data_IF_196806714772
#
_entry.id   IF_196806714772
#
_cell.length_a   1.000
_cell.length_b   1.000
_cell.length_c   1.000
_cell.angle_alpha   90.00
_cell.angle_beta   90.00
_cell.angle_gamma   90.00
#
_symmetry.space_group_name_H-M   'P 1'
#
loop_
_entity.id
_entity.type
_entity.pdbx_description
1 polymer ?
#
# COMPACT_ATOMS: atom_id res chain seq x y z
N UNK A 1 18.17 20.56 7.49
CA UNK A 1 17.91 19.14 6.65
C UNK A 1 16.72 19.45 5.34
N UNK A 2 16.98 19.20 4.06
CA UNK A 2 15.74 19.67 3.27
C UNK A 2 15.16 18.22 3.15
N UNK A 3 14.10 18.07 3.44
CA UNK A 3 13.14 17.21 3.10
C UNK A 3 11.87 17.95 2.30
N UNK A 4 11.39 17.35 1.13
CA UNK A 4 10.50 17.59 0.13
C UNK A 4 9.65 17.09 0.02
N UNK A 5 8.54 17.64 0.08
CA UNK A 5 7.03 16.96 0.11
C UNK A 5 6.56 17.27 -1.21
N UNK A 6 6.11 16.08 -2.23
CA UNK A 6 5.53 16.48 -3.17
C UNK A 6 3.51 16.08 -3.08
N UNK A 7 3.10 17.36 -3.35
CA UNK A 7 1.59 17.34 -3.12
C UNK A 7 0.72 17.16 -4.29
N UNK A 8 -0.29 17.07 -4.72
CA UNK A 8 -1.24 17.61 -5.61
C UNK A 8 -1.89 18.35 -4.85
N UNK A 9 -2.60 19.37 -5.95
CA UNK A 9 -3.10 20.37 -5.56
C UNK A 9 -4.44 20.39 -6.47
N UNK A 10 -5.17 19.02 -7.23
CA UNK A 10 -6.02 19.66 -7.61
C UNK A 10 -6.79 17.81 -7.79
N UNK A 11 -7.08 17.49 -9.04
CA UNK A 11 -7.76 16.17 -8.99
C UNK A 11 -7.32 14.64 -9.05
N UNK A 12 -5.83 14.90 -8.59
CA UNK A 12 -5.24 13.33 -8.68
C UNK A 12 -4.52 13.20 -9.96
N UNK A 13 -4.37 13.57 -10.56
CA UNK A 13 -3.73 12.78 -12.61
C UNK A 13 -2.96 13.86 -12.70
N UNK A 14 -2.22 14.84 -11.96
CA UNK A 14 -1.40 16.16 -11.93
C UNK A 14 -0.06 15.31 -12.46
N UNK A 15 0.36 14.31 -12.40
CA UNK A 15 1.78 13.37 -12.57
C UNK A 15 2.54 13.78 -11.76
N UNK A 16 2.44 13.63 -10.24
CA UNK A 16 3.02 13.37 -9.09
C UNK A 16 4.13 12.24 -9.14
N UNK A 17 3.60 11.01 -10.01
CA UNK A 17 4.59 10.20 -9.70
C UNK A 17 5.71 10.70 -11.27
N UNK A 18 5.95 11.22 -12.28
CA UNK A 18 6.50 11.35 -13.02
C UNK A 18 7.41 12.31 -12.25
N UNK A 19 7.00 13.58 -11.79
CA UNK A 19 7.92 14.65 -10.89
C UNK A 19 8.50 13.62 -9.97
N UNK A 20 8.03 13.02 -9.20
CA UNK A 20 8.96 12.04 -8.10
C UNK A 20 10.08 11.54 -9.04
N UNK A 21 9.86 10.69 -10.24
CA UNK A 21 10.70 9.87 -10.87
C UNK A 21 11.94 10.79 -11.11
N UNK A 22 11.39 11.82 -11.38
CA UNK A 22 12.82 12.93 -11.95
C UNK A 22 13.46 13.62 -11.39
N UNK A 23 12.84 14.01 -9.94
CA UNK A 23 14.03 14.31 -8.91
C UNK A 23 14.03 12.98 -8.03
N UNK A 24 14.04 11.89 -7.95
CA UNK A 24 14.17 10.71 -7.17
C UNK A 24 15.55 10.47 -6.94
N UNK A 25 16.69 10.69 -8.03
CA UNK A 25 18.26 11.05 -7.88
C UNK A 25 18.61 11.20 -7.16
N UNK A 26 17.93 12.52 -6.81
CA UNK A 26 18.82 13.91 -5.92
C UNK A 26 18.32 13.10 -4.70
N UNK A 27 17.71 12.45 -3.69
CA UNK A 27 17.55 12.17 -2.34
C UNK A 27 18.03 10.34 -2.14
N UNK A 28 18.48 10.37 -1.12
CA UNK A 28 18.47 9.12 -0.19
C UNK A 28 17.63 8.38 -0.45
N UNK A 29 16.13 8.95 -0.43
CA UNK A 29 15.14 7.65 0.14
C UNK A 29 14.04 8.81 -0.75
N UNK A 30 13.04 7.93 -0.62
CA UNK A 30 11.76 7.97 -1.87
C UNK A 30 10.73 7.37 -0.65
N UNK A 31 9.82 8.30 -0.18
CA UNK A 31 8.75 7.70 0.73
C UNK A 31 7.19 7.91 -0.01
N UNK A 32 6.42 6.65 -0.03
CA UNK A 32 4.69 7.11 -0.13
C UNK A 32 4.52 6.97 1.06
N UNK A 33 3.55 8.16 1.72
CA UNK A 33 3.25 8.96 3.28
C UNK A 33 1.60 7.94 2.68
N UNK A 34 0.71 8.30 1.77
CA UNK A 34 -0.35 7.76 1.89
C UNK A 34 -0.58 7.33 0.77
N UNK A 35 -2.08 6.64 0.11
CA UNK A 35 -3.27 6.23 -0.92
C UNK A 35 -2.58 4.67 -0.73
N UNK A 36 -2.76 4.04 -1.72
CA UNK A 36 -2.42 2.43 -1.83
C UNK A 36 -2.60 2.19 -3.18
N UNK A 37 -3.11 1.08 -3.70
CA UNK A 37 -2.73 0.48 -5.18
C UNK A 37 -3.77 1.16 -5.98
N UNK A 38 -4.22 1.98 -6.05
CA UNK A 38 -5.56 2.54 -6.61
C UNK A 38 -5.34 3.61 -7.70
N UNK A 39 -3.90 3.81 -7.57
CA UNK A 39 -3.63 4.61 -9.34
C UNK A 39 -2.58 3.82 -9.47
N UNK A 40 -1.82 4.28 -10.95
CA UNK A 40 -0.35 3.51 -11.19
C UNK A 40 0.14 4.19 -12.25
N UNK A 41 1.43 4.41 -11.93
CA UNK A 41 2.31 4.90 -13.02
C UNK A 41 3.05 4.02 -13.78
N UNK A 42 3.82 4.70 -14.81
CA UNK A 42 4.92 3.73 -15.82
C UNK A 42 6.23 4.44 -15.16
N UNK A 43 6.87 3.70 -14.91
CA UNK A 43 8.63 4.42 -15.03
C UNK A 43 9.10 3.77 -15.96
N UNK A 44 10.46 4.21 -16.62
CA UNK A 44 10.96 4.00 -17.79
C UNK A 44 12.45 3.91 -17.20
N UNK A 45 12.97 2.44 -17.44
CA UNK A 45 14.63 2.07 -16.98
C UNK A 45 14.90 1.13 -17.92
N UNK A 46 16.05 1.61 -18.46
CA UNK A 46 16.61 1.22 -19.39
C UNK A 46 16.31 1.13 -20.89
N UNK A 47 14.80 1.78 -21.17
CA UNK A 47 14.04 1.64 -22.34
C UNK A 47 12.95 0.54 -22.05
N UNK A 48 12.99 0.63 -21.00
CA UNK A 48 11.79 -0.87 -20.15
C UNK A 48 11.01 0.03 -19.45
N UNK A 49 9.39 -0.35 -19.95
CA UNK A 49 8.48 0.07 -19.18
C UNK A 49 8.05 -0.56 -17.56
N UNK A 50 8.30 -0.07 -16.64
CA UNK A 50 7.40 -0.91 -15.41
C UNK A 50 6.25 -0.01 -15.56
N UNK A 51 4.94 -0.84 -14.76
CA UNK A 51 3.98 0.08 -14.28
C UNK A 51 3.90 -0.26 -12.49
N UNK A 52 3.95 0.46 -12.09
CA UNK A 52 4.21 0.45 -10.14
C UNK A 52 2.54 1.02 -9.56
N UNK A 53 1.99 0.18 -8.40
CA UNK A 53 0.53 0.78 -8.15
C UNK A 53 1.51 0.81 -6.89
N UNK A 54 1.89 0.73 -6.09
CA UNK A 54 2.27 0.35 -4.42
C UNK A 54 3.90 0.72 -4.64
N UNK A 55 4.81 -0.36 -5.17
CA UNK A 55 5.92 0.36 -4.86
C UNK A 55 6.06 1.97 -4.74
N UNK A 56 7.15 2.49 -4.51
CA UNK A 56 7.91 4.22 -5.11
C UNK A 56 8.85 3.86 -5.95
N UNK A 57 8.62 4.76 -7.18
CA UNK A 57 9.95 5.15 -7.89
C UNK A 57 11.58 4.60 -7.84
N UNK A 58 11.59 5.10 -6.16
CA UNK A 58 13.15 4.96 -5.63
C UNK A 58 13.92 3.82 -5.90
N UNK A 59 12.91 2.86 -5.85
CA UNK A 59 12.96 1.28 -5.72
C UNK A 59 14.34 1.23 -6.96
N UNK A 60 14.36 1.89 -8.25
CA UNK A 60 14.99 1.85 -9.35
C UNK A 60 16.58 2.21 -9.08
N UNK A 61 16.54 3.01 -7.75
CA UNK A 61 18.18 3.77 -7.58
C UNK A 61 18.59 2.71 -6.18
N UNK A 62 19.51 1.52 -6.59
CA UNK A 62 19.80 0.58 -5.47
C UNK A 62 20.22 1.12 -4.19
N UNK A 63 20.83 2.03 -4.27
CA UNK A 63 22.01 3.36 -3.13
C UNK A 63 20.54 3.91 -2.12
N UNK A 64 18.86 4.03 -2.51
CA UNK A 64 18.50 4.71 -2.46
C UNK A 64 17.40 4.13 -1.57
N UNK A 65 16.87 4.71 -0.32
CA UNK A 65 15.74 3.91 0.32
C UNK A 65 14.19 4.26 -0.02
N UNK A 66 13.68 3.13 -0.16
CA UNK A 66 12.45 3.24 -0.63
C UNK A 66 11.26 2.87 0.02
N UNK A 67 10.18 3.35 0.58
CA UNK A 67 9.57 3.60 1.80
C UNK A 67 7.89 3.51 1.25
N UNK A 68 7.64 2.43 1.99
CA UNK A 68 6.05 3.05 1.88
C UNK A 68 6.02 2.67 3.52
N UNK A 69 5.22 4.36 3.44
CA UNK A 69 4.96 4.51 5.23
C UNK A 69 3.52 4.21 5.73
N UNK A 70 3.60 4.41 7.06
CA UNK A 70 2.55 3.92 7.52
C UNK A 70 0.79 5.13 7.89
N UNK A 71 1.03 5.84 6.89
CA UNK A 71 -0.11 6.35 6.38
C UNK A 71 -0.79 5.85 4.87
N UNK A 72 0.16 4.84 4.52
CA UNK A 72 -0.70 3.92 3.39
C UNK A 72 -1.36 2.70 3.99
N UNK A 73 -2.61 1.97 2.48
CA UNK A 73 -3.29 1.30 2.74
C UNK A 73 -2.22 0.11 1.79
N UNK A 74 -1.80 -1.67 2.16
CA UNK A 74 -1.13 -1.96 1.34
C UNK A 74 -1.44 -3.30 0.62
N UNK A 75 -1.96 -3.71 -0.52
CA UNK A 75 -2.14 -4.90 -1.10
C UNK A 75 -0.57 -6.14 -1.00
N UNK A 76 -0.83 -7.12 -0.15
CA UNK A 76 0.44 -7.62 -0.14
C UNK A 76 1.07 -8.48 -1.17
N UNK A 77 -0.36 -8.77 -2.20
CA UNK A 77 -0.48 -9.24 -3.58
C UNK A 77 0.44 -8.38 -4.50
N UNK A 78 0.00 -7.27 -4.60
CA UNK A 78 0.35 -6.43 -5.78
C UNK A 78 1.84 -5.82 -5.26
N UNK A 79 1.97 -5.62 -3.86
CA UNK A 79 3.54 -5.58 -3.68
C UNK A 79 4.36 -6.26 -4.36
N UNK A 80 4.22 -8.12 -3.45
CA UNK A 80 4.97 -9.03 -4.37
C UNK A 80 4.80 -9.11 -6.06
N UNK A 81 3.85 -8.84 -6.77
CA UNK A 81 3.69 -8.77 -7.91
C UNK A 81 4.85 -8.03 -8.43
N UNK A 82 4.96 -6.53 -7.65
CA UNK A 82 5.98 -5.76 -8.60
C UNK A 82 7.29 -5.81 -7.96
N UNK A 83 7.60 -6.93 -6.80
CA UNK A 83 8.71 -6.90 -6.28
C UNK A 83 9.30 -8.09 -7.89
N UNK A 84 8.03 -9.20 -7.63
CA UNK A 84 8.55 -10.10 -8.74
C UNK A 84 9.54 -9.58 -10.47
N UNK A 85 8.41 -8.98 -10.79
CA UNK A 85 8.60 -8.10 -11.94
C UNK A 85 9.93 -7.45 -11.88
N UNK A 86 10.65 -6.78 -10.40
CA UNK A 86 12.00 -6.00 -10.39
C UNK A 86 13.17 -7.18 -10.49
N UNK A 87 12.79 -8.14 -9.64
CA UNK A 87 13.85 -9.24 -9.29
C UNK A 87 14.10 -10.24 -10.58
N UNK A 88 12.94 -10.23 -11.23
CA UNK A 88 13.13 -11.33 -12.78
C UNK A 88 13.67 -10.39 -13.95
N UNK A 89 13.88 -8.86 -13.53
CA UNK A 89 14.89 -8.22 -14.85
C UNK A 89 16.49 -8.30 -13.59
N UNK A 90 16.97 -8.64 -12.65
CA UNK A 90 17.80 -8.58 -12.12
C UNK A 90 18.17 -6.82 -11.24
N UNK A 91 16.90 -6.46 -11.24
CA UNK A 91 16.66 -5.12 -10.23
C UNK A 91 16.39 -5.38 -8.83
N UNK A 92 17.76 -5.24 -8.11
CA UNK A 92 17.31 -5.62 -6.16
C UNK A 92 16.31 -4.87 -6.04
N UNK A 93 15.38 -5.18 -4.98
CA UNK A 93 14.26 -4.67 -4.27
C UNK A 93 15.27 -4.93 -2.82
N UNK A 94 16.10 -4.56 -2.38
CA UNK A 94 16.63 -4.52 -0.89
C UNK A 94 16.57 -4.03 -0.10
N UNK A 95 16.34 -2.84 -1.10
CA UNK A 95 16.21 -0.87 -0.45
C UNK A 95 14.62 -0.71 -0.06
N UNK A 96 13.76 -1.30 -0.51
CA UNK A 96 12.52 -1.31 -0.11
C UNK A 96 12.02 -1.80 1.23
N UNK A 97 11.28 -0.69 1.96
CA UNK A 97 10.82 -0.85 3.48
C UNK A 97 9.57 -0.39 3.24
N UNK A 98 8.65 -1.62 4.10
CA UNK A 98 6.98 -1.57 4.14
C UNK A 98 7.26 -1.60 5.53
N UNK A 99 6.24 -0.32 6.26
CA UNK A 99 6.16 0.14 7.99
C UNK A 99 5.13 -0.79 7.97
N UNK A 100 5.65 -1.30 9.50
CA UNK A 100 4.50 -2.31 10.06
C UNK A 100 3.48 -2.04 10.27
N UNK A 101 3.21 -0.34 10.71
CA UNK A 101 2.36 -0.18 10.94
C UNK A 101 1.12 0.59 9.30
N UNK A 102 1.59 0.18 8.35
CA UNK A 102 0.71 0.01 7.58
C UNK A 102 -0.55 -0.62 7.31
N UNK A 103 -1.40 -0.37 6.73
CA UNK A 103 -2.70 -1.21 7.07
C UNK A 103 -2.91 -2.25 5.46
N UNK A 104 -3.36 -3.59 6.30
CA UNK A 104 -3.30 -4.37 5.01
C UNK A 104 -4.91 -4.22 4.61
N UNK A 105 -4.84 -4.14 3.22
CA UNK A 105 -6.04 -4.59 2.31
C UNK A 105 -6.15 -6.32 2.50
N UNK A 106 -7.42 -6.19 3.15
CA UNK A 106 -7.72 -7.52 2.99
C UNK A 106 -8.59 -8.15 1.74
N UNK A 107 -9.05 -9.40 1.53
CA UNK A 107 -9.74 -9.19 0.30
C UNK A 107 -11.51 -9.30 0.51
N UNK A 108 -11.91 -8.82 1.72
CA UNK A 108 -13.15 -8.12 2.04
C UNK A 108 -13.74 -6.95 1.72
N UNK A 109 -12.30 -6.29 1.91
CA UNK A 109 -11.96 -4.77 1.65
C UNK A 109 -12.69 -4.38 0.14
N UNK A 110 -12.31 -5.60 -0.61
CA UNK A 110 -12.09 -5.19 -1.79
C UNK A 110 -13.13 -5.48 -2.81
N UNK A 111 -14.25 -6.58 -2.02
CA UNK A 111 -15.63 -7.02 -2.06
C UNK A 111 -16.57 -5.69 -1.66
N UNK A 112 -16.26 -5.39 -0.17
CA UNK A 112 -16.72 -4.47 0.14
C UNK A 112 -17.02 -2.77 -1.14
N UNK A 113 -15.61 -2.63 -1.62
CA UNK A 113 -15.83 -1.10 -2.43
C UNK A 113 -16.62 -1.76 -3.95
N UNK A 114 -16.46 -2.71 -4.51
CA UNK A 114 -17.01 -3.24 -5.26
C UNK A 114 -18.79 -3.47 -5.33
N UNK A 115 -19.31 -3.81 -4.04
CA UNK A 115 -20.09 -3.75 -3.92
C UNK A 115 -21.05 -2.50 -3.58
N UNK A 116 -20.62 -1.42 -2.71
CA UNK A 116 -21.04 -0.40 -2.64
C UNK A 116 -20.90 0.58 -3.56
N UNK A 117 -20.02 0.15 -4.79
CA UNK A 117 -19.75 0.84 -6.05
C UNK A 117 -21.63 0.88 -6.67
N UNK A 118 -21.68 -0.60 -6.30
CA UNK A 118 -22.40 -1.47 -7.41
C UNK A 118 -23.88 -0.71 -7.10
N UNK A 119 -24.06 -0.48 -5.24
CA UNK A 119 -25.36 -0.20 -5.11
C UNK A 119 -25.62 1.09 -5.04
N UNK A 120 -24.60 1.89 -4.85
CA UNK A 120 -24.57 3.28 -5.52
C UNK A 120 -25.27 3.65 -7.13
N UNK A 121 -25.35 2.38 -7.66
CA UNK A 121 -25.66 2.93 -8.99
C UNK A 121 -25.41 4.08 -9.90
N UNK A 122 -26.26 4.77 -10.50
CA UNK A 122 -25.68 6.57 -11.16
C UNK A 122 -25.39 7.06 -9.98
N UNK A 123 -25.04 6.97 -8.99
CA UNK A 123 -24.40 8.01 -7.77
C UNK A 123 -23.17 7.46 -7.62
N UNK A 124 -22.56 6.16 -8.31
CA UNK A 124 -20.97 5.84 -7.89
C UNK A 124 -20.14 6.78 -7.59
N UNK A 125 -18.92 6.99 -6.91
CA UNK A 125 -17.97 7.66 -6.79
C UNK A 125 -16.76 7.42 -7.98
N UNK A 126 -16.85 6.33 -8.76
CA UNK A 126 -15.77 5.83 -9.05
C UNK A 126 -14.74 5.24 -8.87
N UNK A 127 -14.70 4.69 -7.75
CA UNK A 127 -13.69 3.77 -7.64
C UNK A 127 -12.72 3.01 -8.36
N UNK A 128 -11.68 2.67 -8.19
CA UNK A 128 -11.25 1.51 -8.44
C UNK A 128 -11.39 0.45 -8.33
N UNK A 129 -12.14 0.31 -7.20
CA UNK A 129 -12.48 -1.14 -6.68
C UNK A 129 -11.18 -1.80 -6.14
N UNK A 130 -10.73 -1.33 -5.40
CA UNK A 130 -9.25 -2.26 -5.22
C UNK A 130 -9.35 -2.16 -3.10
N UNK A 131 -10.14 -2.07 -2.66
CA UNK A 131 -10.41 -1.72 -1.69
C UNK A 131 -9.70 -0.85 -0.72
N UNK A 132 -9.78 -0.02 -1.46
CA UNK A 132 -8.88 1.49 -0.62
C UNK A 132 -9.69 1.94 0.17
N UNK A 133 -10.86 2.50 0.24
CA UNK A 133 -11.74 3.54 1.14
C UNK A 133 -11.65 2.09 2.05
N UNK A 134 -12.82 1.08 2.12
CA UNK A 134 -13.04 0.32 3.37
C UNK A 134 -11.96 0.12 4.29
N UNK A 135 -10.46 -0.10 3.24
CA UNK A 135 -9.70 -0.19 4.29
C UNK A 135 -9.23 0.54 5.66
N UNK A 136 -9.14 2.24 4.61
CA UNK A 136 -8.91 3.46 5.37
C UNK A 136 -10.04 3.95 6.30
N UNK A 137 -11.40 3.06 6.26
CA UNK A 137 -12.70 3.24 7.15
C UNK A 137 -12.26 2.13 8.16
N UNK A 138 -11.73 0.83 8.43
CA UNK A 138 -11.38 -0.11 9.09
C UNK A 138 -9.96 0.53 10.08
N UNK A 139 -8.99 1.68 8.99
CA UNK A 139 -8.11 2.37 10.16
C UNK A 139 -8.40 2.99 10.91
N UNK A 140 -9.25 4.17 10.25
CA UNK A 140 -9.66 5.29 11.37
C UNK A 140 -10.84 4.81 12.45
N UNK A 141 -11.56 3.57 12.37
CA UNK A 141 -12.00 2.63 13.09
C UNK A 141 -11.32 2.37 14.37
N UNK A 142 -10.17 1.90 13.62
CA UNK A 142 -9.02 1.00 14.71
C UNK A 142 -8.99 -0.15 14.83
N UNK A 143 -9.78 -0.53 14.05
CA UNK A 143 -9.89 -2.45 13.99
C UNK A 143 -9.29 -2.81 12.65
N UNK A 144 -8.87 -2.40 11.92
CA UNK A 144 -7.49 -2.67 10.89
C UNK A 144 -6.48 -3.54 10.93
N UNK A 145 -6.36 -4.94 10.10
CA UNK A 145 -5.07 -5.26 10.24
C UNK A 145 -3.84 -4.19 9.87
N UNK A 146 -2.65 -4.92 10.53
CA UNK A 146 -1.38 -3.86 9.77
C UNK A 146 -0.62 -4.97 9.77
N UNK A 147 0.25 -4.60 8.71
CA UNK A 147 1.41 -5.42 8.03
C UNK A 147 2.48 -6.23 9.19
N UNK A 148 2.52 -5.88 10.57
CA UNK A 148 3.18 -6.39 11.29
C UNK A 148 2.42 -7.64 11.71
N UNK A 149 0.75 -7.14 11.96
CA UNK A 149 -0.13 -7.85 12.38
C UNK A 149 0.53 -9.32 11.99
N UNK A 150 0.81 -9.58 10.60
CA UNK A 150 1.00 -10.50 9.88
C UNK A 150 1.65 -11.57 9.92
N UNK A 151 3.22 -10.65 10.70
CA UNK A 151 4.23 -11.94 10.99
C UNK A 151 4.09 -12.15 12.02
N UNK A 152 2.69 -12.52 13.30
CA UNK A 152 2.71 -13.66 13.96
C UNK A 152 1.14 -13.49 13.59
N UNK A 153 1.42 -15.51 13.68
CA UNK A 153 -0.31 -16.24 13.06
C UNK A 153 -0.98 -16.01 13.72
N UNK A 154 -0.98 -16.45 15.55
CA UNK A 154 -1.59 -16.03 16.73
C UNK A 154 -2.28 -14.72 16.62
N UNK A 155 -1.44 -13.65 16.48
CA UNK A 155 -2.03 -11.86 16.16
C UNK A 155 -2.65 -12.03 15.58
N UNK A 156 -2.51 -12.71 14.30
CA UNK A 156 -3.08 -12.60 13.10
C UNK A 156 -4.38 -13.49 12.78
N UNK A 157 -4.40 -14.34 13.48
CA UNK A 157 -5.11 -14.77 13.24
C UNK A 157 -6.74 -14.45 14.64
N UNK A 158 -6.57 -13.84 15.83
CA UNK A 158 -7.27 -13.27 16.41
C UNK A 158 -8.05 -11.98 16.11
N UNK A 159 -6.96 -11.13 15.35
CA UNK A 159 -7.66 -10.08 14.76
C UNK A 159 -8.43 -9.82 13.46
N UNK A 160 -8.35 -11.10 12.96
CA UNK A 160 -9.18 -11.91 11.68
C UNK A 160 -10.43 -11.95 12.22
N UNK A 161 -10.52 -12.75 13.24
CA UNK A 161 -11.75 -13.16 13.92
C UNK A 161 -12.59 -12.25 13.59
N UNK A 162 -12.47 -11.09 15.18
CA UNK A 162 -12.63 -9.92 15.49
C UNK A 162 -12.83 -9.11 13.68
N UNK A 163 -12.04 -8.93 13.00
CA UNK A 163 -12.51 -8.20 12.06
C UNK A 163 -13.72 -9.00 11.06
N UNK A 164 -13.68 -10.71 11.01
CA UNK A 164 -14.72 -11.32 10.38
C UNK A 164 -15.86 -10.94 11.36
N UNK A 165 -16.27 -11.39 12.43
CA UNK A 165 -17.39 -10.78 13.28
C UNK A 165 -18.09 -9.80 12.49
N UNK A 166 -17.86 -8.82 12.40
CA UNK A 166 -18.28 -7.43 11.95
C UNK A 166 -18.41 -7.56 10.74
N UNK A 167 -17.40 -7.49 9.41
CA UNK A 167 -17.71 -7.71 7.86
C UNK A 167 -18.68 -8.42 7.62
N UNK A 168 -18.84 -10.00 7.96
CA UNK A 168 -19.04 -11.35 7.57
C UNK A 168 -21.06 -11.10 7.59
N UNK A 169 -21.41 -10.59 8.29
CA UNK A 169 -22.89 -9.89 8.54
C UNK A 169 -23.34 -8.98 7.17
N UNK A 170 -22.03 -8.00 7.23
CA UNK A 170 -22.20 -7.09 6.39
C UNK A 170 -22.79 -7.50 4.75
N UNK A 171 -21.43 -8.26 4.33
CA UNK A 171 -21.42 -9.34 2.54
C UNK A 171 -22.75 -10.03 2.89
N UNK A 172 -23.20 -10.90 3.75
CA UNK A 172 -23.83 -11.76 3.46
C UNK A 172 -25.61 -11.27 3.65
N UNK A 173 -25.95 -10.34 4.59
CA UNK A 173 -27.01 -9.56 4.55
C UNK A 173 -27.15 -8.21 4.02
N UNK A 174 -26.29 -7.40 3.86
CA UNK A 174 -26.46 -6.03 3.25
C UNK A 174 -26.40 -6.00 1.33
N UNK A 175 -25.22 -7.04 1.30
CA UNK A 175 -24.75 -7.01 -0.07
C UNK A 175 -24.56 -8.84 -0.84
N UNK A 176 -25.41 -9.58 -0.07
CA UNK A 176 -25.52 -11.28 -0.56
C UNK A 176 -24.07 -11.26 -1.03
N UNK A 177 -23.30 -10.95 -0.86
CA UNK A 177 -21.71 -11.47 -0.90
C UNK A 177 -21.33 -13.29 -0.11
N UNK A 178 -20.62 -13.93 -0.68
CA UNK A 178 -20.13 -14.96 0.28
C UNK A 178 -19.27 -14.15 1.31
N UNK A 179 -19.32 -14.88 2.61
CA UNK A 179 -18.35 -14.90 3.68
C UNK A 179 -17.19 -15.00 3.46
N UNK A 180 -16.08 -14.77 4.66
CA UNK A 180 -14.82 -15.32 4.80
C UNK A 180 -14.68 -16.33 6.11
N UNK A 181 -13.81 -17.13 5.70
CA UNK A 181 -13.05 -17.78 6.79
C UNK A 181 -12.08 -17.22 7.40
N UNK A 182 -11.32 -17.27 8.61
CA UNK A 182 -10.24 -17.37 9.12
C UNK A 182 -8.88 -17.92 8.61
N UNK A 183 -9.34 -19.05 8.36
CA UNK A 183 -8.58 -20.40 7.52
C UNK A 183 -8.21 -19.79 5.76
N UNK A 184 -9.32 -19.41 5.25
CA UNK A 184 -9.33 -18.91 4.14
C UNK A 184 -8.27 -17.97 3.71
N UNK A 185 -8.16 -17.07 4.89
CA UNK A 185 -7.67 -15.94 4.25
C UNK A 185 -6.09 -16.19 4.88
N UNK A 186 -5.85 -16.98 6.16
CA UNK A 186 -4.43 -17.21 6.36
C UNK A 186 -3.86 -17.96 5.29
N UNK A 187 -4.65 -18.82 4.78
CA UNK A 187 -3.66 -19.85 3.73
C UNK A 187 -3.04 -19.01 2.71
N UNK A 188 -3.77 -17.81 2.29
CA UNK A 188 -3.30 -17.58 1.46
C UNK A 188 -2.38 -16.00 1.87
N UNK A 189 -2.62 -15.13 2.94
CA UNK A 189 -2.11 -14.12 3.63
C UNK A 189 -0.70 -14.19 4.16
N UNK A 190 -0.61 -15.75 5.20
CA UNK A 190 0.87 -16.18 5.82
C UNK A 190 1.74 -16.15 4.73
N UNK A 191 1.47 -16.98 3.63
CA UNK A 191 3.02 -17.17 2.52
C UNK A 191 3.27 -15.96 2.37
N UNK A 192 2.43 -14.83 1.79
CA UNK A 192 2.90 -13.46 1.55
C UNK A 192 3.12 -12.82 2.42
N UNK A 193 3.35 -12.43 3.90
CA UNK A 193 3.51 -12.36 5.27
C UNK A 193 5.29 -12.99 5.28
N UNK A 194 5.29 -14.32 4.92
CA UNK A 194 6.72 -14.75 5.23
C UNK A 194 7.68 -14.00 4.04
N UNK A 195 7.31 -13.95 2.75
CA UNK A 195 8.14 -12.81 1.96
C UNK A 195 8.26 -12.18 2.19
N UNK A 196 7.15 -10.86 2.41
CA UNK A 196 7.26 -9.57 3.04
C UNK A 196 7.80 -9.31 4.07
N UNK A 197 8.67 -10.42 4.89
CA UNK A 197 9.03 -10.00 6.35
C UNK A 197 10.35 -9.22 5.64
N UNK A 198 10.98 -9.84 5.15
CA UNK A 198 12.72 -8.70 5.05
C UNK A 198 12.31 -7.47 4.53
N UNK A 199 11.21 -6.95 4.46
CA UNK A 199 10.67 -5.49 4.08
C UNK A 199 10.08 -4.63 5.14
N UNK A 200 9.99 -5.53 5.82
CA UNK A 200 8.86 -5.16 6.86
C UNK A 200 9.45 -4.56 8.35
N UNK A 201 9.64 -3.09 8.53
CA UNK A 201 9.96 -2.55 9.86
C UNK A 201 9.51 -0.93 9.73
N UNK A 202 10.13 -0.69 11.48
CA UNK A 202 9.99 0.80 11.52
C UNK A 202 10.45 1.67 10.98
N UNK A 203 9.80 2.05 10.00
CA UNK A 203 9.92 3.27 9.17
C UNK A 203 10.01 4.98 9.53
N UNK A 204 9.46 4.76 10.76
CA UNK A 204 9.41 5.77 10.79
C UNK A 204 10.71 6.96 12.09
N UNK A 205 11.10 5.22 12.88
CA UNK A 205 12.36 5.27 13.42
C UNK A 205 13.44 5.12 12.38
N UNK A 206 13.52 4.11 11.39
CA UNK A 206 14.38 4.73 10.16
C UNK A 206 14.53 6.19 9.33
N UNK A 207 13.35 6.36 9.05
CA UNK A 207 13.70 7.89 8.37
C UNK A 207 13.88 9.00 9.36
N UNK A 208 13.65 9.03 10.89
CA UNK A 208 14.11 9.94 11.70
C UNK A 208 15.83 9.79 11.94
N UNK A 209 16.44 8.59 11.41
CA UNK A 209 17.72 8.15 11.76
C UNK A 209 18.64 9.18 10.43
N UNK A 210 17.98 8.82 9.19
CA UNK A 210 18.22 9.49 8.09
C UNK A 210 18.03 11.03 8.39
N UNK A 211 17.36 11.59 8.88
CA UNK A 211 17.37 12.92 8.96
C UNK A 211 18.21 13.68 9.89
N UNK A 212 18.39 12.93 11.11
CA UNK A 212 19.19 12.81 12.05
C UNK A 212 20.92 12.85 11.28
N UNK A 213 20.60 11.83 10.53
CA UNK A 213 22.24 12.06 9.66
C UNK A 213 22.37 12.63 8.52
N UNK A 214 21.68 13.97 8.41
CA UNK A 214 21.78 14.58 7.35
C UNK A 214 21.72 14.50 5.88
N UNK A 215 21.18 12.74 6.02
CA UNK A 215 20.41 12.14 4.72
C UNK A 215 19.37 13.13 4.04
N UNK A 216 18.79 13.07 2.58
CA UNK A 216 17.86 13.84 2.35
C UNK A 216 16.76 12.82 1.69
N UNK A 217 15.47 13.22 2.04
CA UNK A 217 14.05 12.18 1.81
C UNK A 217 13.11 13.14 1.29
N UNK A 218 13.16 12.33 -0.10
CA UNK A 218 11.56 12.75 -0.64
C UNK A 218 10.50 11.89 0.01
N UNK A 219 9.04 12.87 0.07
CA UNK A 219 7.75 12.33 0.62
C UNK A 219 7.00 12.65 -0.61
N UNK A 220 6.13 11.63 -0.96
CA UNK A 220 5.41 11.50 -2.34
C UNK A 220 3.84 11.23 -1.32
N UNK A 221 3.07 12.04 -1.49
CA UNK A 221 1.45 12.06 -1.49
C UNK A 221 1.00 11.23 -3.01
N UNK A 222 0.36 10.03 -2.80
CA UNK A 222 -0.67 9.88 -3.68
C UNK A 222 -2.24 9.91 -3.25
N UNK A 223 -3.11 10.58 -3.62
CA UNK A 223 -4.44 10.81 -3.96
C UNK A 223 -4.87 11.07 -4.86
N UNK A 224 -5.83 10.65 -5.49
CA UNK A 224 -6.62 10.42 -6.59
C UNK A 224 -8.08 11.10 -5.89
N UNK A 225 -8.73 11.70 -7.07
CA UNK A 225 -10.26 12.29 -6.39
C UNK A 225 -10.99 11.06 -6.00
N UNK A 226 -10.94 10.11 -6.10
CA UNK A 226 -11.82 9.05 -5.83
C UNK A 226 -11.61 8.35 -4.25
N UNK A 227 -10.51 9.18 -3.89
CA UNK A 227 -9.60 8.94 -1.87
C UNK A 227 -10.80 10.16 -1.36
N UNK A 228 -11.38 11.23 -2.26
CA UNK A 228 -12.07 12.71 -1.02
C UNK A 228 -13.50 12.14 -1.11
#
# INVERSE_FOLDING_TARGET
MPSTVLVGAQWGDEGKGKICDLVAGDFDAVVRYSGGNNAGHTIVVNGKKYGLHQVPSGIMYSDHVSVIGNGCVVNPKVVLEEIDMFEADGITTKNLKISGNAHVIMPYHIDLDGAFEQKLGKKNIGTTKRGIGPCYQDKMARIGLRMQDMLDETLFRDKLETALARVNPELELIYNLPTYTVDQICDEYLPMAERLRPYITETSLLLNNMIDAVSYTHLRAHETEADL
#
